data_IF_876772768611
#
_entry.id   IF_876772768611
#
_cell.length_a   1.000
_cell.length_b   1.000
_cell.length_c   1.000
_cell.angle_alpha   90.00
_cell.angle_beta   90.00
_cell.angle_gamma   90.00
#
_symmetry.space_group_name_H-M   'P 1'
#
loop_
_entity.id
_entity.type
_entity.pdbx_description
1 polymer ?
#
# COMPACT_ATOMS: atom_id res chain seq x y z
N UNK A 1 12.70 42.90 21.28
CA UNK A 1 12.89 41.81 20.31
C UNK A 1 12.71 40.37 20.83
N UNK A 2 11.67 39.42 20.53
CA UNK A 2 11.67 38.38 21.19
C UNK A 2 12.75 36.88 20.16
N UNK A 3 13.75 36.42 20.53
CA UNK A 3 14.56 35.93 19.90
C UNK A 3 14.47 34.55 19.66
N UNK A 4 13.47 33.69 19.72
CA UNK A 4 12.61 32.49 19.28
C UNK A 4 11.60 32.38 18.71
N UNK A 5 11.52 32.46 17.36
CA UNK A 5 10.65 31.90 16.32
C UNK A 5 11.04 31.01 15.96
N UNK A 6 10.92 29.26 16.06
CA UNK A 6 11.67 28.74 14.89
C UNK A 6 10.94 28.11 14.00
N UNK A 7 11.38 28.37 12.95
CA UNK A 7 10.82 27.80 11.38
C UNK A 7 10.63 26.51 11.27
N UNK A 8 9.05 26.60 10.98
CA UNK A 8 8.34 25.27 10.49
C UNK A 8 8.92 24.41 10.80
N UNK A 9 10.21 24.74 9.20
CA UNK A 9 10.79 23.81 8.61
C UNK A 9 11.57 23.04 10.13
N UNK A 10 12.01 23.83 10.81
CA UNK A 10 12.85 22.85 11.92
C UNK A 10 11.89 22.26 12.95
N UNK A 11 10.41 22.51 12.57
CA UNK A 11 9.45 21.85 13.45
C UNK A 11 8.84 20.35 12.64
N UNK A 12 8.97 20.07 11.61
CA UNK A 12 8.13 19.35 11.09
C UNK A 12 9.12 18.61 9.96
N UNK A 13 10.33 19.17 9.54
CA UNK A 13 11.64 18.37 8.80
C UNK A 13 12.18 17.59 9.71
N UNK A 14 13.07 16.68 9.20
CA UNK A 14 14.00 15.89 10.42
C UNK A 14 15.78 16.56 9.51
N UNK A 15 15.44 17.15 8.40
CA UNK A 15 16.68 16.91 7.75
C UNK A 15 18.01 15.56 7.39
N UNK A 16 17.07 14.48 7.78
CA UNK A 16 17.55 12.83 8.03
C UNK A 16 16.90 12.42 6.53
N UNK A 17 18.57 12.77 5.28
CA UNK A 17 18.05 12.08 4.01
C UNK A 17 17.96 10.72 4.10
N UNK A 18 18.90 10.20 5.19
CA UNK A 18 18.57 8.63 5.44
C UNK A 18 17.07 7.72 5.87
N UNK A 19 16.41 8.74 5.98
CA UNK A 19 14.92 8.07 6.44
C UNK A 19 14.16 7.83 5.08
N UNK A 20 14.48 7.98 4.27
CA UNK A 20 13.81 8.02 2.79
C UNK A 20 14.54 6.42 2.52
N UNK A 21 16.02 5.73 3.00
CA UNK A 21 16.76 4.67 2.66
C UNK A 21 15.48 3.39 3.18
N UNK A 22 13.95 3.47 2.01
CA UNK A 22 13.11 2.57 2.84
C UNK A 22 14.06 0.71 3.03
N UNK A 23 14.14 0.29 4.44
CA UNK A 23 14.59 -0.50 4.66
C UNK A 23 13.72 -1.86 4.50
N UNK A 24 13.64 -2.63 3.37
CA UNK A 24 12.22 -3.58 2.85
C UNK A 24 12.92 -5.34 3.11
N UNK A 25 12.00 -6.16 3.45
CA UNK A 25 12.54 -7.40 4.24
C UNK A 25 12.21 -8.17 2.97
N UNK A 26 12.02 -8.17 1.48
CA UNK A 26 11.60 -8.68 0.69
C UNK A 26 11.26 -7.55 -0.85
N UNK A 27 11.88 -8.63 -2.02
CA UNK A 27 11.40 -7.26 -2.80
C UNK A 27 9.78 -6.85 -3.42
N UNK A 28 9.89 -5.88 -3.63
CA UNK A 28 8.79 -5.65 -4.19
C UNK A 28 8.00 -6.34 -5.46
N UNK A 29 6.51 -5.70 -5.53
CA UNK A 29 5.83 -6.39 -7.35
C UNK A 29 6.56 -5.40 -7.83
N UNK A 30 6.78 -6.54 -9.17
CA UNK A 30 7.17 -5.56 -9.84
C UNK A 30 6.23 -4.97 -11.63
N UNK A 31 6.27 -3.86 -12.03
CA UNK A 31 5.64 -3.52 -13.08
C UNK A 31 4.56 -2.34 -12.72
N UNK A 32 3.89 -2.37 -13.50
CA UNK A 32 2.66 -0.61 -12.68
C UNK A 32 1.30 -0.98 -12.67
N UNK A 33 0.72 -0.23 -12.00
CA UNK A 33 -0.83 -0.61 -11.43
C UNK A 33 -1.38 0.33 -12.62
N UNK A 34 -2.45 -0.40 -13.05
CA UNK A 34 -3.27 0.13 -14.64
C UNK A 34 -4.33 1.06 -14.05
N UNK A 35 -3.80 2.10 -13.46
CA UNK A 35 -4.39 3.40 -12.28
C UNK A 35 -4.84 4.29 -14.20
N UNK A 36 -6.02 4.66 -14.33
CA UNK A 36 -6.29 5.88 -15.05
C UNK A 36 -6.62 7.33 -14.36
N UNK A 37 -6.86 8.62 -15.38
CA UNK A 37 -7.17 9.57 -14.35
C UNK A 37 -8.56 9.41 -14.11
N UNK A 38 -9.67 9.07 -14.41
CA UNK A 38 -11.02 9.40 -13.17
C UNK A 38 -10.36 8.16 -12.88
N UNK A 39 -9.81 7.36 -12.55
CA UNK A 39 -9.72 5.72 -10.98
C UNK A 39 -9.17 7.18 -10.08
N UNK A 40 -8.63 7.52 -10.01
CA UNK A 40 -7.26 8.46 -9.29
C UNK A 40 -8.57 9.92 -9.05
N UNK A 41 -9.25 10.37 -9.68
CA UNK A 41 -10.31 11.24 -9.00
C UNK A 41 -11.64 10.66 -8.09
N UNK A 42 -11.87 9.74 -8.93
CA UNK A 42 -13.38 10.00 -8.28
C UNK A 42 -13.66 8.53 -7.95
N UNK A 43 -12.73 7.21 -7.96
CA UNK A 43 -12.67 5.88 -6.76
C UNK A 43 -12.61 6.01 -5.46
N UNK A 44 -12.69 5.48 -4.49
CA UNK A 44 -12.35 5.43 -2.99
C UNK A 44 -11.05 5.09 -2.82
N UNK A 45 -10.52 5.71 -1.87
CA UNK A 45 -8.92 5.12 -1.59
C UNK A 45 -9.19 3.92 -1.24
N UNK A 46 -9.78 3.33 -0.57
CA UNK A 46 -10.19 1.89 -0.40
C UNK A 46 -9.65 1.14 -1.51
N UNK A 47 -10.57 1.44 -2.90
CA UNK A 47 -10.16 0.38 -4.08
C UNK A 47 -9.18 0.85 -4.60
N UNK A 48 -8.40 2.21 -4.40
CA UNK A 48 -7.10 2.01 -4.88
C UNK A 48 -5.96 1.60 -3.98
N UNK A 49 -6.23 1.57 -2.58
CA UNK A 49 -4.97 1.02 -1.86
C UNK A 49 -5.42 -1.04 -2.14
N UNK A 50 -6.81 -1.82 -2.24
CA UNK A 50 -6.80 -2.41 -2.37
C UNK A 50 -6.20 -3.12 -3.89
N UNK A 51 -6.02 -2.52 -4.86
CA UNK A 51 -5.10 -2.68 -5.58
C UNK A 51 -3.56 -3.01 -5.43
N UNK A 52 -3.50 -1.83 -4.92
CA UNK A 52 -1.98 -1.78 -4.65
C UNK A 52 -1.73 -3.11 -3.13
N UNK A 53 -2.54 -2.82 -2.48
CA UNK A 53 -2.38 -4.69 -1.83
C UNK A 53 -2.54 -6.15 -2.30
N UNK A 54 -3.33 -5.93 -3.37
CA UNK A 54 -3.52 -7.06 -4.30
C UNK A 54 -1.83 -7.17 -4.91
N UNK A 55 -1.41 -6.70 -5.85
CA UNK A 55 -0.04 -6.37 -6.32
C UNK A 55 1.29 -6.78 -5.21
N UNK A 56 0.74 -6.35 -4.27
CA UNK A 56 1.55 -6.57 -3.01
C UNK A 56 2.02 -8.27 -2.38
N UNK A 57 0.35 -8.96 -2.96
CA UNK A 57 -0.10 -10.41 -2.58
C UNK A 57 0.85 -10.89 -3.72
N UNK A 58 1.06 -10.72 -4.72
CA UNK A 58 1.35 -11.02 -5.82
C UNK A 58 0.79 -11.48 -6.81
N UNK A 59 -0.52 -10.78 -7.21
CA UNK A 59 -0.97 -10.62 -8.36
C UNK A 59 -0.26 -10.26 -9.37
N UNK A 60 -0.34 -10.18 -10.65
CA UNK A 60 0.21 -9.55 -11.98
C UNK A 60 -0.57 -8.25 -12.09
N UNK A 61 -0.09 -7.06 -11.58
CA UNK A 61 -0.49 -5.74 -11.68
C UNK A 61 -1.72 -5.74 -12.86
N UNK A 62 -1.23 -6.20 -14.19
CA UNK A 62 -2.55 -6.18 -15.28
C UNK A 62 -3.56 -6.76 -15.20
N UNK A 63 -4.10 -7.63 -14.74
CA UNK A 63 -4.52 -8.49 -14.12
C UNK A 63 -5.97 -7.91 -13.11
N UNK A 64 -5.11 -6.68 -12.36
CA UNK A 64 -6.26 -6.66 -11.61
C UNK A 64 -7.84 -5.81 -11.62
N UNK A 65 -7.68 -5.21 -12.88
CA UNK A 65 -9.24 -4.96 -13.65
C UNK A 65 -10.21 -5.95 -13.52
N UNK A 66 -9.37 -7.17 -13.34
CA UNK A 66 -10.67 -8.40 -13.36
C UNK A 66 -11.80 -8.19 -12.33
N UNK A 67 -12.88 -9.23 -12.36
CA UNK A 67 -13.80 -9.47 -11.37
C UNK A 67 -13.31 -9.46 -10.35
N UNK A 68 -13.65 -8.52 -9.44
CA UNK A 68 -13.60 -8.67 -7.87
C UNK A 68 -14.79 -9.58 -7.48
N UNK A 69 -14.13 -10.41 -6.10
CA UNK A 69 -15.11 -10.74 -5.02
C UNK A 69 -14.75 -10.46 -3.79
N UNK A 70 -15.95 -10.54 -2.87
CA UNK A 70 -15.76 -10.23 -1.06
C UNK A 70 -16.18 -11.64 -0.81
N UNK A 71 -15.05 -12.11 0.19
CA UNK A 71 -15.70 -13.13 0.63
C UNK A 71 -15.43 -13.02 2.58
N UNK A 72 -17.12 -12.58 2.84
CA UNK A 72 -17.30 -12.63 4.31
C UNK A 72 -16.97 -13.93 5.05
N UNK A 73 -15.86 -13.51 6.12
CA UNK A 73 -16.10 -14.88 6.96
C UNK A 73 -15.41 -13.99 8.40
N UNK A 74 -15.91 -14.88 9.58
CA UNK A 74 -14.62 -14.86 10.75
C UNK A 74 -13.39 -15.19 11.04
N UNK A 75 -13.05 -15.70 10.04
CA UNK A 75 -11.51 -16.40 10.19
C UNK A 75 -10.48 -15.16 9.46
N UNK A 76 -10.71 -14.12 9.04
CA UNK A 76 -9.85 -13.17 9.30
C UNK A 76 -8.62 -13.65 7.87
N UNK A 77 -8.90 -14.49 6.91
CA UNK A 77 -7.89 -15.56 6.15
C UNK A 77 -7.98 -16.87 5.65
N UNK A 78 -7.29 -17.37 5.19
CA UNK A 78 -7.40 -19.11 5.20
C UNK A 78 -5.85 -19.42 4.63
N UNK A 79 -5.24 -20.89 5.47
CA UNK A 79 -4.08 -21.01 5.79
C UNK A 79 -3.97 -22.48 5.48
N UNK A 80 -2.98 -23.22 4.61
CA UNK A 80 -3.35 -24.64 4.34
C UNK A 80 -2.63 -25.35 5.67
N UNK A 81 -3.15 -26.63 5.75
CA UNK A 81 -2.48 -27.65 6.50
C UNK A 81 -1.51 -27.75 7.12
N UNK A 82 -0.28 -26.74 6.38
CA UNK A 82 1.28 -26.66 6.53
C UNK A 82 1.56 -25.10 7.21
N UNK A 83 0.30 -24.53 7.34
CA UNK A 83 0.47 -23.09 7.85
C UNK A 83 0.91 -21.99 6.85
N UNK A 84 0.90 -22.49 5.49
CA UNK A 84 0.97 -21.33 5.04
C UNK A 84 0.01 -20.73 4.18
N UNK A 85 -0.54 -19.27 3.55
CA UNK A 85 -1.37 -18.21 3.68
C UNK A 85 -1.63 -18.43 1.83
N UNK A 86 -3.42 -19.02 2.11
CA UNK A 86 -3.84 -19.56 1.15
C UNK A 86 -4.29 -18.24 0.62
N UNK A 87 -5.40 -17.32 1.58
CA UNK A 87 -5.86 -16.29 1.06
C UNK A 87 -5.86 -15.22 2.88
N UNK A 88 -5.29 -13.73 2.36
CA UNK A 88 -5.02 -13.01 3.31
C UNK A 88 -6.16 -12.27 3.45
N UNK A 89 -6.77 -11.62 4.68
CA UNK A 89 -7.87 -10.89 4.52
C UNK A 89 -7.19 -9.59 5.25
#
# INVERSE_FOLDING_TARGET
MNPNTADWHDLVDSDQADLFDVQTNAVGPTGKLPLSDEMLRDWSSGDLFGMTQNAGMGWKPEDLLGPQYLVLSTQGGVRAPDGTPIALG
#
